data_IF_801219537502
#
_entry.id   IF_801219537502
#
_cell.length_a   1.000
_cell.length_b   1.000
_cell.length_c   1.000
_cell.angle_alpha   90.00
_cell.angle_beta   90.00
_cell.angle_gamma   90.00
#
_symmetry.space_group_name_H-M   'P 1'
#
loop_
_entity.id
_entity.type
_entity.pdbx_description
1 polymer ?
#
# COMPACT_ATOMS: atom_id res chain seq x y z
N UNK A 1 -10.01 -3.26 -30.41
CA UNK A 1 -10.78 -3.07 -29.53
C UNK A 1 -9.11 -2.48 -28.65
N UNK A 2 -9.07 -1.47 -27.93
CA UNK A 2 -7.97 -0.56 -27.47
C UNK A 2 -8.72 -1.75 -26.10
N UNK A 3 -8.05 -2.61 -24.69
CA UNK A 3 -8.21 -2.93 -23.76
C UNK A 3 -8.43 -1.55 -22.81
N UNK A 4 -9.79 -1.20 -22.27
CA UNK A 4 -9.97 0.09 -21.83
C UNK A 4 -8.90 -0.36 -20.19
N UNK A 5 -7.71 0.32 -20.21
CA UNK A 5 -7.06 -0.05 -19.16
C UNK A 5 -7.58 0.61 -17.25
N UNK A 6 -7.84 -0.53 -16.55
CA UNK A 6 -7.70 0.06 -15.29
C UNK A 6 -7.34 1.15 -14.74
N UNK A 7 -7.62 2.39 -14.48
CA UNK A 7 -7.40 3.79 -13.68
C UNK A 7 -8.04 3.37 -12.52
N UNK A 8 -7.24 4.15 -11.65
CA UNK A 8 -7.77 4.13 -10.21
C UNK A 8 -6.94 5.52 -9.68
N UNK A 9 -7.26 6.58 -8.61
CA UNK A 9 -6.27 7.06 -7.82
C UNK A 9 -5.96 6.42 -6.93
N UNK A 10 -4.38 7.52 -6.41
CA UNK A 10 -3.23 7.20 -5.55
C UNK A 10 -3.99 6.30 -3.72
N UNK A 11 -4.14 5.22 -3.17
CA UNK A 11 -4.94 5.32 -1.80
C UNK A 11 -4.12 5.82 -0.69
N UNK A 12 -3.40 7.18 -1.31
CA UNK A 12 -2.16 7.49 -0.13
C UNK A 12 -2.44 9.77 -1.34
N UNK A 13 -1.59 10.03 -0.34
CA UNK A 13 -1.53 11.75 -0.78
C UNK A 13 -0.64 12.38 -0.31
N UNK A 14 -0.08 13.24 -0.78
CA UNK A 14 1.72 13.79 -1.25
C UNK A 14 2.44 13.33 -1.45
N UNK A 15 3.79 13.73 -0.61
CA UNK A 15 5.24 13.19 -1.06
C UNK A 15 5.41 11.59 -0.89
N UNK A 16 5.98 10.89 -1.93
CA UNK A 16 5.80 8.78 -1.47
C UNK A 16 6.69 8.42 -2.69
N UNK A 17 7.42 7.43 -2.33
CA UNK A 17 8.45 6.44 -3.01
C UNK A 17 7.32 5.60 -3.56
N UNK A 18 7.30 5.07 -4.55
CA UNK A 18 7.45 3.33 -4.83
C UNK A 18 8.25 2.87 -5.35
N UNK A 19 8.14 1.68 -4.21
CA UNK A 19 9.00 0.15 -4.13
C UNK A 19 8.37 -0.72 -4.62
N UNK A 20 9.16 -1.60 -5.00
CA UNK A 20 8.99 -3.32 -5.57
C UNK A 20 10.20 -3.86 -5.31
N UNK A 21 9.48 -4.34 -3.82
CA UNK A 21 10.51 -5.02 -3.18
C UNK A 21 10.92 -6.70 -4.58
N UNK A 22 12.31 -7.78 -4.14
CA UNK A 22 12.42 -8.88 -5.26
C UNK A 22 11.26 -9.80 -4.68
N UNK A 23 10.76 -10.05 -6.28
CA UNK A 23 9.60 -11.45 -5.66
C UNK A 23 8.27 -10.95 -6.19
N UNK A 24 8.25 -9.70 -5.86
CA UNK A 24 6.49 -9.13 -5.72
C UNK A 24 6.38 -9.07 -7.66
N UNK A 25 5.06 -9.32 -7.89
CA UNK A 25 4.35 -9.34 -8.86
C UNK A 25 4.69 -7.83 -9.67
N UNK A 26 4.68 -7.83 -11.43
CA UNK A 26 4.83 -6.39 -11.38
C UNK A 26 4.21 -5.27 -11.36
N UNK A 27 2.73 -5.68 -11.28
CA UNK A 27 1.59 -4.73 -10.93
C UNK A 27 1.74 -4.80 -9.50
N UNK A 28 1.95 -5.21 -8.37
CA UNK A 28 2.00 -4.86 -7.30
C UNK A 28 2.94 -3.76 -6.87
N UNK A 29 2.35 -3.22 -6.35
CA UNK A 29 2.94 -1.36 -5.68
C UNK A 29 2.92 -1.57 -4.10
N UNK A 30 4.18 -1.07 -3.43
CA UNK A 30 4.59 -0.63 -1.96
C UNK A 30 5.01 1.02 -2.45
N UNK A 31 4.08 1.21 -1.34
CA UNK A 31 4.22 3.13 -1.56
C UNK A 31 5.02 3.11 0.30
N UNK A 32 6.09 4.46 0.27
CA UNK A 32 7.00 4.55 1.35
C UNK A 32 7.10 6.10 1.62
N UNK A 33 6.29 6.68 2.55
CA UNK A 33 7.01 8.36 2.82
C UNK A 33 8.51 8.09 3.36
N UNK A 34 9.00 8.98 2.44
CA UNK A 34 10.06 9.65 2.63
C UNK A 34 10.68 11.19 3.24
N UNK A 35 11.29 11.60 3.59
CA UNK A 35 12.02 13.10 3.24
C UNK A 35 12.37 13.62 2.07
N UNK A 36 13.11 14.36 2.36
CA UNK A 36 14.04 15.48 1.00
C UNK A 36 15.47 14.67 1.38
N UNK A 37 16.18 13.90 2.14
CA UNK A 37 16.76 12.76 2.14
C UNK A 37 16.84 12.02 2.05
N UNK A 38 15.82 11.43 1.62
CA UNK A 38 15.09 9.69 1.19
C UNK A 38 15.16 8.99 2.37
N UNK A 39 15.17 9.10 3.44
CA UNK A 39 14.87 8.62 4.66
C UNK A 39 13.45 8.34 4.61
N UNK A 40 13.36 7.29 5.42
CA UNK A 40 12.06 6.40 5.81
C UNK A 40 11.77 6.69 6.88
N UNK A 41 12.89 7.16 7.79
CA UNK A 41 12.51 7.71 9.39
C UNK A 41 12.84 8.53 9.57
N UNK A 42 12.83 9.15 10.77
CA UNK A 42 13.32 10.32 11.07
C UNK A 42 14.80 10.52 11.86
N UNK A 43 15.24 9.92 12.41
CA UNK A 43 16.21 9.49 12.87
C UNK A 43 17.69 9.70 12.00
N UNK A 44 18.76 10.34 12.02
CA UNK A 44 19.58 11.29 11.38
C UNK A 44 20.84 9.83 11.06
N UNK A 45 21.08 8.88 11.67
CA UNK A 45 22.46 7.84 11.30
C UNK A 45 21.48 6.88 10.59
N UNK A 46 21.69 6.46 9.49
CA UNK A 46 21.22 5.06 9.06
C UNK A 46 21.94 3.78 9.30
N UNK A 47 23.28 3.47 9.84
CA UNK A 47 23.58 2.69 10.54
C UNK A 47 22.55 2.27 11.68
N UNK A 48 22.14 2.81 12.35
CA UNK A 48 21.34 2.36 13.53
C UNK A 48 20.00 1.33 13.10
N UNK A 49 19.82 0.60 11.76
CA UNK A 49 18.80 -0.47 11.42
C UNK A 49 19.90 -1.37 11.26
N UNK A 50 21.32 -1.36 11.38
CA UNK A 50 22.05 -2.57 11.22
C UNK A 50 22.20 -3.07 12.72
N UNK A 51 22.49 -2.04 13.65
CA UNK A 51 22.98 -2.35 15.01
C UNK A 51 22.18 -1.90 16.56
N UNK A 52 21.12 -1.68 16.03
CA UNK A 52 19.90 -2.04 16.82
C UNK A 52 18.26 -1.76 16.07
N UNK A 53 17.19 -1.23 16.96
CA UNK A 53 15.81 -0.97 16.32
C UNK A 53 15.37 0.36 15.93
N UNK A 54 14.28 0.30 15.05
CA UNK A 54 13.84 1.10 14.91
C UNK A 54 12.47 1.49 15.24
N UNK A 55 11.90 1.96 15.80
CA UNK A 55 10.17 2.24 15.96
C UNK A 55 9.45 2.67 14.90
N UNK A 56 8.30 1.91 14.58
CA UNK A 56 7.39 2.19 13.86
C UNK A 56 6.78 3.72 14.02
N UNK A 57 6.87 4.66 15.05
CA UNK A 57 6.59 6.22 15.11
C UNK A 57 7.60 6.54 14.72
N UNK A 58 8.58 6.48 14.39
CA UNK A 58 9.60 6.88 13.44
C UNK A 58 9.61 6.99 12.33
N UNK A 59 9.02 6.07 11.33
CA UNK A 59 8.90 6.38 9.82
C UNK A 59 7.90 7.03 9.55
N UNK A 60 7.57 7.84 8.53
CA UNK A 60 7.37 8.91 7.81
C UNK A 60 5.86 8.23 7.42
N UNK A 61 6.05 6.86 6.95
CA UNK A 61 4.15 6.17 6.54
C UNK A 61 3.88 5.98 7.40
N UNK A 62 4.32 5.46 9.08
CA UNK A 62 3.13 5.22 9.86
C UNK A 62 2.24 6.08 10.39
N UNK A 63 0.78 5.66 10.44
CA UNK A 63 -0.12 6.44 10.82
C UNK A 63 -0.50 7.01 9.54
N UNK A 64 -0.52 7.27 8.47
CA UNK A 64 -0.71 7.94 7.33
C UNK A 64 -2.03 7.34 7.17
N UNK A 65 -3.17 8.60 6.73
CA UNK A 65 -4.07 8.18 6.25
C UNK A 65 -4.27 6.94 4.70
N UNK A 66 -5.21 6.01 4.52
CA UNK A 66 -5.60 5.75 3.56
C UNK A 66 -6.77 5.51 2.77
N UNK A 67 -6.75 6.12 1.61
CA UNK A 67 -8.13 6.44 0.83
C UNK A 67 -8.27 5.16 -0.04
N UNK A 68 -9.95 5.21 -0.34
CA UNK A 68 -10.14 4.43 -1.09
C UNK A 68 -10.09 4.65 -2.85
N UNK A 69 -9.32 4.03 -3.49
CA UNK A 69 -8.16 4.43 -4.66
C UNK A 69 -10.19 4.10 -6.00
N UNK A 70 -10.77 3.98 -5.49
CA UNK A 70 -12.02 3.77 -6.56
C UNK A 70 -13.12 3.31 -5.95
N UNK A 71 -14.40 3.80 -6.43
CA UNK A 71 -15.74 3.68 -6.18
C UNK A 71 -15.88 2.01 -5.63
N UNK A 72 -16.60 1.97 -5.17
CA UNK A 72 -16.76 0.36 -4.86
C UNK A 72 -17.59 -0.63 -4.07
N UNK A 73 -17.26 -1.36 -3.31
CA UNK A 73 -18.24 -2.57 -1.93
C UNK A 73 -17.03 -2.43 -1.40
N UNK A 74 -16.78 -2.57 0.01
CA UNK A 74 -16.30 -3.12 0.62
C UNK A 74 -16.29 -4.77 0.57
N UNK A 75 -15.59 -5.80 0.28
CA UNK A 75 -16.09 -7.17 0.05
C UNK A 75 -15.39 -8.21 1.37
N UNK A 76 -13.95 -7.91 1.70
CA UNK A 76 -13.23 -8.57 3.04
C UNK A 76 -12.35 -7.70 3.84
N UNK A 77 -12.18 -8.16 4.53
CA UNK A 77 -11.85 -7.02 5.81
C UNK A 77 -10.80 -8.44 6.58
N UNK A 78 -9.84 -8.37 6.70
CA UNK A 78 -8.55 -8.95 7.65
C UNK A 78 -8.14 -8.06 8.72
N UNK A 79 -8.38 -8.55 9.68
CA UNK A 79 -8.72 -7.83 11.06
C UNK A 79 -7.51 -8.72 11.91
N UNK A 80 -7.41 -8.07 13.30
CA UNK A 80 -6.97 -9.27 14.76
C UNK A 80 -5.10 -9.40 14.02
N UNK A 81 -4.48 -8.46 13.22
CA UNK A 81 -2.95 -8.80 13.34
C UNK A 81 -2.46 -7.46 14.05
N UNK A 82 -1.83 -8.04 14.97
CA UNK A 82 -0.18 -6.66 15.47
C UNK A 82 -0.35 -6.15 14.90
N UNK A 83 0.60 -4.84 14.85
CA UNK A 83 1.47 -4.37 14.20
C UNK A 83 2.60 -4.76 14.62
N UNK A 84 3.85 -4.39 13.67
CA UNK A 84 5.13 -4.79 14.81
C UNK A 84 5.63 -3.18 14.49
N UNK A 85 6.07 -3.20 16.15
CA UNK A 85 6.23 -1.68 16.53
C UNK A 85 7.87 -1.29 16.71
N UNK A 86 8.61 -2.61 16.61
CA UNK A 86 10.45 -2.06 16.32
C UNK A 86 10.44 -3.03 15.48
N UNK A 87 11.15 -2.79 14.37
CA UNK A 87 12.07 -2.76 13.54
C UNK A 87 13.31 -2.94 13.26
N UNK A 88 14.52 -4.08 12.80
CA UNK A 88 15.73 -4.25 12.58
C UNK A 88 15.90 -5.30 11.21
N UNK A 89 17.45 -5.22 11.12
CA UNK A 89 17.71 -5.69 10.00
C UNK A 89 17.42 -7.24 9.98
N UNK A 90 17.49 -7.94 11.41
CA UNK A 90 17.47 -9.40 11.49
C UNK A 90 16.18 -9.66 11.94
N UNK A 91 15.15 -8.82 11.92
CA UNK A 91 13.53 -8.87 11.81
C UNK A 91 13.20 -9.39 10.43
N UNK A 92 13.94 -7.76 9.41
CA UNK A 92 13.44 -8.23 8.13
C UNK A 92 14.36 -9.96 7.56
N UNK A 93 15.21 -10.35 7.69
CA UNK A 93 15.78 -11.09 7.36
C UNK A 93 14.37 -12.43 7.67
N UNK A 94 14.41 -12.51 8.87
CA UNK A 94 13.68 -13.88 9.05
C UNK A 94 12.34 -13.62 8.74
N UNK A 95 11.43 -12.20 8.85
CA UNK A 95 10.72 -12.07 7.79
C UNK A 95 9.94 -12.16 6.80
N UNK A 96 11.27 -11.85 5.66
CA UNK A 96 11.60 -12.28 3.98
C UNK A 96 11.96 -14.18 4.28
N UNK A 97 12.45 -14.46 4.82
CA UNK A 97 12.79 -16.09 4.81
C UNK A 97 11.57 -16.79 4.92
N UNK A 98 10.69 -16.43 5.80
CA UNK A 98 9.45 -17.08 6.22
C UNK A 98 9.05 -16.70 5.33
N UNK A 99 8.72 -16.04 4.60
CA UNK A 99 7.49 -15.29 3.55
C UNK A 99 7.70 -16.52 2.07
N UNK A 100 9.30 -16.44 1.91
CA UNK A 100 9.90 -17.01 0.91
C UNK A 100 9.76 -18.59 0.85
N UNK A 101 10.21 -18.84 2.04
CA UNK A 101 10.11 -20.99 2.22
C UNK A 101 9.16 -21.65 2.55
N UNK A 102 8.55 -20.81 3.81
CA UNK A 102 7.51 -21.12 4.87
C UNK A 102 6.38 -20.78 4.95
N UNK A 103 6.12 -20.13 4.04
CA UNK A 103 4.50 -19.26 3.78
C UNK A 103 3.54 -20.72 3.71
N UNK A 104 3.01 -21.33 4.31
CA UNK A 104 1.52 -21.79 3.66
C UNK A 104 0.37 -21.28 4.45
N UNK A 105 -0.55 -20.65 3.29
CA UNK A 105 -1.77 -20.31 3.77
C UNK A 105 -2.61 -21.72 4.39
N UNK A 106 -3.45 -21.01 5.55
CA UNK A 106 -4.08 -21.67 6.30
C UNK A 106 -5.62 -21.45 5.22
N UNK A 107 -6.53 -22.61 5.52
CA UNK A 107 -8.02 -22.22 5.24
C UNK A 107 -9.13 -21.87 6.74
N UNK A 108 -9.45 -21.18 6.43
CA UNK A 108 -10.55 -21.02 7.72
C UNK A 108 -11.88 -20.88 6.88
N UNK A 109 -12.92 -21.13 7.89
CA UNK A 109 -14.36 -21.03 7.37
C UNK A 109 -14.52 -21.14 5.66
N UNK A 110 -14.00 -21.97 5.00
CA UNK A 110 -13.68 -22.21 3.39
C UNK A 110 -13.26 -21.28 2.78
N UNK A 111 -12.44 -20.67 3.03
CA UNK A 111 -11.38 -19.45 2.99
C UNK A 111 -10.13 -19.63 2.81
N UNK A 112 -8.93 -19.55 2.30
CA UNK A 112 -7.95 -18.96 2.62
C UNK A 112 -7.46 -17.79 2.95
N UNK A 113 -6.72 -17.65 4.47
CA UNK A 113 -6.00 -17.12 5.79
C UNK A 113 -5.30 -16.18 4.47
N UNK A 114 -5.07 -14.94 4.35
CA UNK A 114 -3.66 -14.73 3.56
C UNK A 114 -3.19 -13.27 4.67
N UNK A 115 -3.73 -13.44 5.62
CA UNK A 115 -3.27 -12.09 6.70
C UNK A 115 -1.81 -12.44 7.11
N UNK A 116 -1.51 -13.95 7.30
CA UNK A 116 0.09 -14.11 7.28
C UNK A 116 0.75 -13.39 6.50
N UNK A 117 0.35 -13.42 5.79
CA UNK A 117 1.37 -12.26 4.48
C UNK A 117 0.74 -10.96 4.49
N UNK A 118 -0.57 -10.67 4.40
CA UNK A 118 -1.45 -9.70 3.95
C UNK A 118 -1.38 -8.62 5.43
N UNK A 119 -1.20 -8.88 6.28
CA UNK A 119 -1.63 -8.30 7.70
C UNK A 119 -3.20 -8.04 7.90
N UNK A 120 -3.17 -6.92 8.52
CA UNK A 120 -4.59 -6.24 8.34
C UNK A 120 -4.96 -5.70 6.49
N UNK A 121 -6.40 -5.91 6.02
CA UNK A 121 -6.22 -5.47 4.75
C UNK A 121 -7.66 -5.34 4.11
N UNK A 122 -7.70 -4.46 3.15
CA UNK A 122 -9.36 -4.54 3.00
C UNK A 122 -9.24 -4.62 1.23
N UNK A 123 -10.32 -5.34 0.91
CA UNK A 123 -10.68 -5.51 -0.56
C UNK A 123 -12.13 -5.05 -0.76
N UNK A 124 -11.62 -4.50 -1.89
CA UNK A 124 -12.71 -3.42 -2.29
C UNK A 124 -13.05 -3.89 -4.02
N UNK A 125 -14.27 -4.13 -3.99
CA UNK A 125 -15.00 -4.36 -5.83
C UNK A 125 -15.30 -3.14 -6.30
N UNK A 126 -14.46 -3.43 -7.82
CA UNK A 126 -15.05 -2.25 -8.55
C UNK A 126 -16.61 -2.91 -8.81
N UNK A 127 -17.54 -1.64 -9.61
CA UNK A 127 -18.72 -2.08 -10.43
C UNK A 127 -18.15 -3.19 -11.46
N UNK A 128 -17.20 -2.97 -12.21
CA UNK A 128 -16.31 -3.48 -13.57
C UNK A 128 -15.92 -4.93 -12.95
N UNK A 129 -16.30 -5.46 -12.00
CA UNK A 129 -15.59 -6.58 -11.27
C UNK A 129 -14.45 -6.78 -10.79
N UNK A 130 -13.49 -5.68 -10.81
CA UNK A 130 -12.17 -6.35 -10.43
C UNK A 130 -12.03 -5.62 -9.16
N UNK A 131 -11.33 -6.51 -8.12
CA UNK A 131 -10.74 -5.98 -7.02
C UNK A 131 -9.48 -5.63 -6.42
N UNK A 132 -9.94 -4.42 -5.81
CA UNK A 132 -8.35 -3.80 -4.95
C UNK A 132 -8.07 -4.19 -3.76
N UNK A 133 -7.27 -4.61 -3.57
CA UNK A 133 -6.37 -5.15 -2.13
C UNK A 133 -5.51 -3.93 -1.76
N UNK A 134 -5.84 -3.48 -0.68
CA UNK A 134 -5.44 -2.62 0.44
C UNK A 134 -4.28 -3.28 1.67
N UNK A 135 -3.54 -3.50 1.77
CA UNK A 135 -2.74 -4.39 2.83
C UNK A 135 -1.24 -3.79 3.84
N UNK A 136 -1.30 -4.55 4.87
CA UNK A 136 -0.57 -3.98 6.04
C UNK A 136 -1.17 -2.57 6.66
N UNK A 137 -2.60 -2.75 6.66
CA UNK A 137 -2.71 -1.86 7.51
C UNK A 137 -2.90 -1.73 8.90
N UNK A 138 -2.89 -0.64 9.71
CA UNK A 138 -2.97 -0.68 10.96
C UNK A 138 -3.61 -1.01 11.95
N UNK A 139 -3.68 -1.76 12.98
CA UNK A 139 -4.61 -2.65 14.07
C UNK A 139 -5.43 -1.65 14.12
N UNK A 140 -6.45 -1.86 14.51
CA UNK A 140 -7.85 -1.21 14.85
C UNK A 140 -8.09 0.37 14.37
N UNK A 141 -7.24 0.16 12.85
CA UNK A 141 -7.30 1.72 11.78
C UNK A 141 -8.74 1.37 11.21
N UNK A 142 -8.94 0.50 10.60
CA UNK A 142 -9.68 -0.15 9.46
C UNK A 142 -11.48 0.57 10.16
N UNK A 143 -11.72 1.61 9.45
CA UNK A 143 -13.05 2.69 10.26
C UNK A 143 -14.34 2.03 9.17
N UNK A 144 -13.96 1.38 7.94
CA UNK A 144 -15.61 0.97 7.74
C UNK A 144 -15.59 -0.47 7.39
N UNK A 145 -16.68 -1.03 7.26
CA UNK A 145 -17.57 -2.31 7.35
C UNK A 145 -17.85 -3.13 6.07
N UNK A 146 -18.15 -4.34 6.21
CA UNK A 146 -18.03 -5.51 5.18
C UNK A 146 -19.32 -5.23 4.10
N UNK A 147 -19.40 -4.69 3.37
CA UNK A 147 -20.48 -4.85 2.15
C UNK A 147 -20.77 -2.81 2.11
N UNK A 148 -20.06 -2.45 2.89
CA UNK A 148 -20.57 -0.81 2.90
C UNK A 148 -19.93 -0.22 1.09
N UNK A 149 -20.63 0.82 0.64
CA UNK A 149 -20.14 1.42 -0.62
C UNK A 149 -19.22 2.49 -0.19
N UNK A 150 -18.40 2.70 -1.04
CA UNK A 150 -17.18 3.52 -1.13
C UNK A 150 -17.14 4.24 -2.28
N UNK A 151 -16.62 5.90 -2.45
CA UNK A 151 -16.16 6.72 -3.38
C UNK A 151 -14.73 6.92 -3.46
N UNK A 152 -14.09 7.11 -4.33
CA UNK A 152 -12.43 7.21 -4.25
C UNK A 152 -12.64 8.76 -3.12
N UNK A 153 -11.18 8.82 -2.51
CA UNK A 153 -11.05 9.43 -1.66
C UNK A 153 -11.75 9.71 -0.13
N UNK A 154 -12.60 8.21 0.07
CA UNK A 154 -13.08 8.05 1.62
C UNK A 154 -11.80 7.43 2.09
N UNK A 155 -11.90 7.75 3.67
CA UNK A 155 -10.67 7.55 4.70
C UNK A 155 -11.03 5.76 4.45
N UNK A 156 -10.32 4.82 4.61
CA UNK A 156 -11.09 3.67 4.82
C UNK A 156 -9.50 2.96 6.29
N UNK A 157 -8.62 3.93 6.31
CA UNK A 157 -7.79 3.01 7.48
C UNK A 157 -6.66 3.97 7.37
N UNK A 158 -5.75 3.28 8.18
CA UNK A 158 -4.00 3.84 8.69
C UNK A 158 -2.80 2.78 8.16
N UNK A 159 -2.02 3.49 7.61
CA UNK A 159 -0.83 2.55 7.46
C UNK A 159 -0.06 2.23 8.60
N UNK A 160 -0.31 0.72 8.32
CA UNK A 160 0.53 0.37 9.43
C UNK A 160 1.62 -0.51 9.57
N UNK A 161 2.26 -1.48 10.16
CA UNK A 161 2.76 -2.74 9.91
C UNK A 161 2.79 -4.15 10.07
N UNK A 162 1.63 -4.34 10.30
CA UNK A 162 1.15 -6.01 9.67
C UNK A 162 1.54 -6.51 9.40
N UNK A 163 1.23 -7.72 9.65
CA UNK A 163 1.43 -9.01 8.31
C UNK A 163 3.32 -9.23 8.18
N UNK A 164 3.37 -10.06 7.17
CA UNK A 164 4.98 -9.67 6.42
C UNK A 164 5.11 -8.71 6.00
N UNK A 165 5.56 -7.78 6.72
CA UNK A 165 5.81 -6.35 6.46
C UNK A 165 6.98 -5.98 7.16
N UNK A 166 8.39 -5.89 6.61
CA UNK A 166 9.09 -5.29 7.12
C UNK A 166 9.84 -4.10 7.64
N UNK A 167 8.65 -2.94 7.13
CA UNK A 167 8.70 -1.32 7.62
C UNK A 167 7.31 -0.86 7.30
N UNK A 168 6.94 0.34 8.04
CA UNK A 168 5.50 0.71 7.32
C UNK A 168 5.34 1.38 6.08
N UNK A 169 4.85 0.72 5.45
CA UNK A 169 4.30 0.77 4.11
C UNK A 169 2.92 0.73 3.76
N UNK A 170 2.32 1.07 2.56
CA UNK A 170 0.80 0.82 2.04
C UNK A 170 1.38 -0.14 0.74
N UNK A 171 0.60 -1.22 0.78
CA UNK A 171 0.58 -2.27 -0.29
C UNK A 171 -0.50 -2.69 -1.17
N UNK A 172 -0.84 -2.64 -2.70
CA UNK A 172 -1.82 -2.42 -3.17
C UNK A 172 -1.54 -2.95 -4.53
N UNK A 173 -2.30 -3.90 -4.42
CA UNK A 173 -2.90 -5.27 -5.87
C UNK A 173 -4.32 -4.98 -6.39
N UNK A 174 -4.57 -5.65 -7.85
CA UNK A 174 -5.53 -5.23 -8.16
C UNK A 174 -5.82 -6.96 -8.46
N UNK A 175 -6.96 -7.52 -8.35
CA UNK A 175 -7.36 -8.99 -8.46
C UNK A 175 -8.27 -8.60 -9.98
N UNK A 176 -8.63 -9.57 -10.79
CA UNK A 176 -9.43 -10.18 -11.58
C UNK A 176 -11.08 -10.95 -10.73
N UNK A 177 -10.47 -11.21 -9.42
CA UNK A 177 -11.67 -12.25 -8.93
C UNK A 177 -11.04 -12.58 -7.49
N UNK A 178 -11.90 -12.54 -6.57
CA UNK A 178 -11.32 -13.33 -5.56
C UNK A 178 -12.21 -14.34 -4.66
N UNK A 179 -13.46 -15.43 -5.49
CA UNK A 179 -14.18 -16.25 -5.24
C UNK A 179 -13.31 -17.64 -4.99
N UNK A 180 -12.06 -17.60 -6.17
CA UNK A 180 -11.13 -18.96 -5.96
C UNK A 180 -9.76 -18.13 -6.13
N UNK A 181 -9.28 -17.75 -4.65
CA UNK A 181 -7.81 -17.28 -4.63
C UNK A 181 -6.31 -17.66 -5.49
N UNK A 182 -6.28 -18.83 -5.27
CA UNK A 182 -5.21 -19.94 -6.18
C UNK A 182 -5.51 -19.55 -7.91
N UNK A 183 -6.78 -19.22 -8.16
CA UNK A 183 -7.06 -19.29 -9.49
C UNK A 183 -6.90 -17.21 -10.11
N UNK A 184 -7.24 -16.55 -9.11
CA UNK A 184 -6.98 -15.12 -9.31
C UNK A 184 -5.40 -14.46 -9.86
N UNK A 185 -5.72 -13.87 -10.74
CA UNK A 185 -4.65 -13.04 -11.44
C UNK A 185 -4.60 -11.67 -10.91
N UNK A 186 -3.62 -11.15 -11.10
CA UNK A 186 -3.07 -9.68 -10.56
C UNK A 186 -3.63 -8.83 -11.93
N UNK A 187 -4.26 -7.96 -12.19
CA UNK A 187 -4.25 -7.19 -13.22
C UNK A 187 -3.71 -6.23 -13.08
N UNK A 188 -3.10 -5.85 -14.32
CA UNK A 188 -2.76 -4.21 -14.86
C UNK A 188 -3.24 -3.26 -14.63
N UNK A 189 -2.87 -2.22 -14.22
CA UNK A 189 -3.60 -0.66 -14.05
C UNK A 189 -2.65 -0.04 -14.14
N UNK A 190 -3.27 1.37 -14.15
CA UNK A 190 -2.68 2.82 -14.32
C UNK A 190 -3.29 3.58 -13.34
N UNK A 191 -2.56 4.73 -12.66
CA UNK A 191 -2.91 5.86 -11.70
C UNK A 191 -3.35 6.78 -12.31
N UNK A 192 -4.59 7.72 -11.63
CA UNK A 192 -5.08 8.74 -12.83
C UNK A 192 -4.44 9.99 -13.14
N UNK A 193 -3.92 10.16 -11.72
CA UNK A 193 -3.07 11.55 -11.82
C UNK A 193 -2.33 11.83 -10.59
N UNK A 194 -0.82 11.98 -11.07
CA UNK A 194 0.12 12.03 -9.94
C UNK A 194 1.49 13.29 -10.65
N UNK A 195 2.56 13.64 -9.60
CA UNK A 195 3.49 14.17 -10.36
C UNK A 195 4.58 13.36 -9.97
N UNK A 196 5.95 13.49 -11.18
CA UNK A 196 6.98 12.38 -10.43
C UNK A 196 8.11 13.99 -10.54
N UNK A 197 9.03 13.36 -9.36
CA UNK A 197 10.41 14.41 -9.38
C UNK A 197 11.16 13.87 -10.61
N UNK A 198 11.76 14.88 -11.31
CA UNK A 198 12.56 14.53 -12.50
C UNK A 198 14.38 14.42 -12.27
N UNK A 199 15.38 14.03 -12.52
CA UNK A 199 16.45 13.89 -12.44
C UNK A 199 16.82 15.43 -12.17
N UNK A 200 16.09 16.19 -13.37
CA UNK A 200 16.73 17.61 -13.39
C UNK A 200 16.17 18.17 -11.98
N UNK A 201 15.27 17.91 -11.26
CA UNK A 201 14.69 18.10 -9.87
C UNK A 201 13.33 18.77 -10.35
N UNK A 202 12.74 18.92 -10.96
CA UNK A 202 11.20 19.10 -11.77
C UNK A 202 9.96 18.59 -11.50
N UNK A 203 8.96 18.62 -10.65
CA UNK A 203 7.79 18.05 -10.83
C UNK A 203 7.34 17.71 -12.16
N UNK A 204 6.89 16.65 -12.61
CA UNK A 204 6.53 16.34 -14.08
C UNK A 204 4.67 15.82 -13.67
N UNK A 205 4.04 16.83 -14.24
CA UNK A 205 2.88 15.94 -14.16
C UNK A 205 2.87 14.63 -15.48
N UNK A 206 1.50 13.55 -14.29
CA UNK A 206 1.63 12.27 -15.37
C UNK A 206 0.16 12.31 -15.08
N UNK A 207 -0.18 11.48 -16.06
CA UNK A 207 -1.99 10.79 -15.85
C UNK A 207 -2.26 9.93 -17.12
N UNK A 208 -2.87 8.85 -16.09
CA UNK A 208 -3.12 7.08 -16.70
C UNK A 208 -2.14 6.66 -16.72
N UNK A 209 -1.33 6.41 -15.92
CA UNK A 209 0.17 6.21 -16.10
C UNK A 209 0.91 5.71 -14.90
N UNK A 210 1.74 4.48 -15.04
CA UNK A 210 2.41 3.90 -13.94
C UNK A 210 3.77 4.55 -13.54
N UNK A 211 3.80 4.88 -12.25
CA UNK A 211 5.16 5.82 -12.04
C UNK A 211 6.51 4.83 -11.92
N UNK A 212 7.65 5.46 -12.71
CA UNK A 212 8.80 4.46 -12.68
C UNK A 212 9.27 3.98 -11.49
N UNK A 213 9.90 2.67 -11.53
CA UNK A 213 10.27 2.39 -10.27
C UNK A 213 11.64 2.90 -9.48
N UNK A 214 11.08 3.13 -7.82
CA UNK A 214 12.18 3.99 -6.88
C UNK A 214 11.26 5.22 -7.60
N UNK A 215 10.69 5.88 -8.48
CA UNK A 215 10.27 7.31 -8.38
C UNK A 215 9.76 7.77 -7.15
N UNK A 216 10.45 8.97 -7.47
CA UNK A 216 9.86 10.17 -5.83
C UNK A 216 8.23 10.88 -6.67
N UNK A 217 7.28 10.18 -6.07
CA UNK A 217 5.97 10.62 -6.58
C UNK A 217 5.33 12.16 -5.59
N UNK A 218 4.58 13.16 -5.97
CA UNK A 218 3.63 13.51 -5.39
C UNK A 218 2.15 12.57 -5.84
N UNK A 219 1.39 11.83 -4.88
CA UNK A 219 0.05 11.31 -5.31
C UNK A 219 -1.17 12.06 -5.06
N UNK A 220 -1.19 12.06 -5.98
CA UNK A 220 -2.94 12.86 -5.76
C UNK A 220 -4.15 11.88 -5.73
N UNK A 221 -5.15 12.24 -5.23
CA UNK A 221 -6.48 11.47 -5.09
C UNK A 221 -7.40 12.55 -5.05
N UNK A 222 -8.58 12.37 -6.46
CA UNK A 222 -9.24 13.51 -6.81
C UNK A 222 -10.31 13.50 -5.98
N UNK A 223 -10.52 12.39 -4.79
CA UNK A 223 -11.51 12.63 -3.87
C UNK A 223 -10.96 13.59 -3.15
N UNK A 224 -9.64 13.73 -2.47
CA UNK A 224 -9.49 14.63 -1.44
C UNK A 224 -9.24 16.09 -2.09
N UNK A 225 -10.45 16.88 -1.22
CA UNK A 225 -9.91 18.49 -1.36
C UNK A 225 -9.11 18.71 -0.65
N UNK A 226 -8.05 19.23 -1.68
CA UNK A 226 -7.09 19.44 -0.54
C UNK A 226 -7.01 21.14 -0.41
N UNK A 227 -7.51 22.06 0.61
CA UNK A 227 -7.07 23.29 0.83
C UNK A 227 -5.74 23.54 0.28
N UNK A 228 -5.56 24.11 -0.53
CA UNK A 228 -4.42 24.26 -1.41
C UNK A 228 -2.71 24.79 -0.56
N UNK A 229 -1.82 23.98 -0.45
CA UNK A 229 -0.36 24.27 -0.26
C UNK A 229 -0.58 25.75 -0.86
N UNK A 230 -0.66 26.82 0.07
CA UNK A 230 -0.05 28.34 -0.28
C UNK A 230 1.31 28.38 0.52
N UNK A 231 2.40 28.66 -0.61
CA UNK A 231 3.61 28.47 -0.53
C UNK A 231 3.79 29.91 0.95
N UNK A 232 4.11 29.98 1.46
CA UNK A 232 4.82 31.26 2.52
C UNK A 232 6.54 30.34 2.69
#
# INVERSE_FOLDING_TARGET
MAKNKISIDFPISGEWRILRPPGHHPFAFDFVKMDDDKKRYSRKNKFIYYVSTISSNEYYSWNQNIYSPIDGKVIQIGTGIEDRLKTNIWNTINIWYNATYRFKPEEKNGRLDIRTNTGNYLMIQAKEGYTVLLAHLMNNSINVSLGQSLHVGDIVGKVGNSGNSTMPHLHINIFDQIENPLKSKVLPFVFSEYEELQSNGIWKKSTFSVPKLKAHIIAKNCGINTVGHHNV
#
